data_IF_876554510433
#
_entry.id   IF_876554510433
#
_cell.length_a   1.000
_cell.length_b   1.000
_cell.length_c   1.000
_cell.angle_alpha   90.00
_cell.angle_beta   90.00
_cell.angle_gamma   90.00
#
_symmetry.space_group_name_H-M   'P 1'
#
loop_
_entity.id
_entity.type
_entity.pdbx_description
1 polymer ?
#
# COMPACT_ATOMS: atom_id res chain seq x y z
N UNK A 1 6.68 -5.17 -12.15
CA UNK A 1 5.36 -4.79 -11.68
C UNK A 1 5.15 -5.33 -9.74
N UNK A 2 4.94 -4.81 -9.19
CA UNK A 2 4.73 -4.90 -7.30
C UNK A 2 3.32 -5.19 -7.62
N UNK A 3 2.58 -5.78 -6.75
CA UNK A 3 1.26 -5.74 -6.05
C UNK A 3 1.11 -6.09 -5.06
N UNK A 4 -0.22 -5.68 -4.45
CA UNK A 4 -0.63 -5.91 -3.10
C UNK A 4 -2.02 -6.50 -2.99
N UNK A 5 -1.91 -7.19 -2.42
CA UNK A 5 -3.09 -8.29 -1.91
C UNK A 5 -3.34 -9.31 -3.03
N UNK A 6 -2.46 -9.55 -3.85
CA UNK A 6 -2.39 -10.74 -5.16
C UNK A 6 -0.87 -10.93 -5.15
N UNK A 7 -0.74 -12.32 -5.46
CA UNK A 7 0.42 -13.21 -5.59
C UNK A 7 1.14 -13.01 -7.17
N UNK A 8 1.94 -13.45 -7.99
CA UNK A 8 2.37 -13.92 -8.79
C UNK A 8 0.94 -14.82 -9.91
N UNK A 9 0.97 -14.45 -10.95
CA UNK A 9 -0.32 -15.28 -11.66
C UNK A 9 -0.60 -14.43 -13.14
N UNK A 10 -1.58 -15.02 -13.67
CA UNK A 10 -1.91 -14.58 -14.67
C UNK A 10 -2.97 -13.53 -14.37
N UNK A 11 -3.04 -12.14 -14.97
CA UNK A 11 -3.29 -10.65 -14.70
C UNK A 11 -5.29 -11.23 -14.54
N UNK A 12 -5.77 -12.68 -15.47
CA UNK A 12 -7.40 -12.51 -14.95
C UNK A 12 -7.67 -13.67 -13.83
N UNK A 13 -6.16 -14.21 -13.67
CA UNK A 13 -6.43 -15.20 -12.68
C UNK A 13 -6.20 -14.80 -10.92
N UNK A 14 -7.29 -14.70 -10.45
CA UNK A 14 -7.53 -13.97 -8.69
C UNK A 14 -7.00 -14.65 -8.17
N UNK A 15 -6.68 -16.59 -8.35
CA UNK A 15 -6.96 -17.35 -7.03
C UNK A 15 -5.80 -17.41 -6.17
N UNK A 16 -4.89 -16.30 -6.12
CA UNK A 16 -3.86 -15.65 -5.07
C UNK A 16 -3.88 -14.85 -4.94
N UNK A 17 -5.05 -14.21 -4.30
CA UNK A 17 -5.83 -13.35 -3.63
C UNK A 17 -5.64 -13.48 -1.79
N UNK A 18 -5.33 -12.22 -1.47
CA UNK A 18 -5.17 -12.23 -0.19
C UNK A 18 -7.07 -12.39 -0.01
N UNK A 19 -7.44 -13.20 1.27
CA UNK A 19 -8.98 -12.49 1.33
C UNK A 19 -8.61 -12.47 3.12
N UNK A 20 -9.23 -11.06 3.13
CA UNK A 20 -8.95 -10.03 4.37
C UNK A 20 -8.84 -8.42 3.79
N UNK A 21 -8.96 -7.59 5.01
CA UNK A 21 -8.26 -5.76 4.36
C UNK A 21 -7.05 -6.05 4.37
N UNK A 22 -7.00 -4.58 4.24
CA UNK A 22 -5.51 -4.44 4.63
C UNK A 22 -5.63 -2.54 4.55
N UNK A 23 -4.56 -2.11 4.91
CA UNK A 23 -4.67 -0.58 5.33
C UNK A 23 -3.24 0.11 5.39
N UNK A 24 -3.17 1.03 5.74
CA UNK A 24 -0.91 1.83 5.92
C UNK A 24 -0.21 1.05 5.56
N UNK A 25 -0.06 0.65 4.32
CA UNK A 25 0.69 -0.02 3.30
C UNK A 25 1.44 1.18 2.86
N UNK A 26 3.06 0.63 3.51
CA UNK A 26 4.46 0.98 3.56
C UNK A 26 5.38 0.46 2.68
N UNK A 27 6.38 0.85 1.65
CA UNK A 27 7.62 0.76 1.61
C UNK A 27 8.67 1.29 1.74
N UNK A 28 9.44 1.09 2.79
CA UNK A 28 10.49 1.12 2.91
C UNK A 28 11.75 0.96 2.84
N UNK A 29 12.94 2.19 1.83
CA UNK A 29 13.93 1.44 2.20
C UNK A 29 15.40 1.59 2.72
N UNK A 30 14.99 1.71 4.43
CA UNK A 30 15.87 2.13 5.57
C UNK A 30 14.88 0.94 6.42
N UNK A 31 15.65 0.21 7.01
CA UNK A 31 15.69 -0.96 8.37
C UNK A 31 14.96 0.32 9.54
N UNK A 32 13.61 -0.10 10.01
CA UNK A 32 12.82 0.49 11.48
C UNK A 32 12.86 -0.54 12.27
N UNK A 33 13.31 0.08 13.31
CA UNK A 33 13.18 -0.17 14.96
C UNK A 33 11.53 -0.87 14.88
N UNK A 34 11.75 -1.40 15.74
CA UNK A 34 10.14 -2.03 16.53
C UNK A 34 9.56 -1.25 17.19
N UNK A 35 10.09 0.03 18.22
CA UNK A 35 9.47 1.16 18.33
C UNK A 35 8.85 2.14 17.57
N UNK A 36 9.66 2.25 16.19
CA UNK A 36 9.35 3.22 15.04
C UNK A 36 8.12 3.15 14.07
N UNK A 37 8.42 1.03 14.05
CA UNK A 37 6.91 0.45 13.85
C UNK A 37 6.22 0.75 14.60
N UNK A 38 6.03 0.46 15.93
CA UNK A 38 5.02 0.67 17.15
C UNK A 38 4.32 2.09 17.26
N UNK A 39 5.44 3.24 17.14
CA UNK A 39 4.20 4.76 17.22
C UNK A 39 4.50 5.18 16.21
N UNK A 40 4.15 4.07 14.75
CA UNK A 40 3.44 4.56 13.50
C UNK A 40 2.26 3.99 13.26
N UNK A 41 2.31 3.26 13.76
CA UNK A 41 1.78 2.07 13.17
C UNK A 41 0.14 2.46 12.14
N UNK A 42 -0.54 3.58 13.21
CA UNK A 42 -1.47 3.63 12.30
C UNK A 42 -1.35 5.08 11.42
N UNK A 43 -0.45 5.82 11.32
CA UNK A 43 0.33 7.20 10.65
C UNK A 43 1.56 7.33 10.53
N UNK A 44 2.04 8.29 9.45
CA UNK A 44 3.41 8.40 9.45
C UNK A 44 3.18 9.55 8.27
N UNK A 45 4.21 10.60 9.00
CA UNK A 45 4.46 11.71 8.21
C UNK A 45 4.92 11.12 6.33
N UNK A 46 4.27 11.17 5.44
CA UNK A 46 4.37 11.23 4.08
C UNK A 46 6.28 11.48 3.53
N UNK A 47 6.24 12.18 3.85
CA UNK A 47 7.53 12.94 3.97
C UNK A 47 9.16 12.21 4.39
N UNK A 48 8.47 11.44 5.53
CA UNK A 48 9.81 10.86 6.54
C UNK A 48 10.76 10.00 5.22
N UNK A 49 12.19 10.26 5.85
CA UNK A 49 13.56 9.67 5.33
C UNK A 49 13.21 8.52 4.75
N UNK A 50 13.48 7.97 3.83
CA UNK A 50 13.20 6.45 3.34
C UNK A 50 12.28 5.81 3.15
N UNK A 51 11.10 6.80 3.04
CA UNK A 51 9.89 6.08 3.08
C UNK A 51 9.60 6.08 1.33
N UNK A 52 9.35 5.40 0.48
CA UNK A 52 9.00 5.26 -0.98
C UNK A 52 8.19 4.81 -1.65
N UNK A 53 6.58 4.80 -0.46
CA UNK A 53 6.11 4.65 -0.81
C UNK A 53 4.49 4.55 0.37
N UNK A 54 3.54 5.34 0.25
CA UNK A 54 2.29 4.74 1.09
C UNK A 54 0.75 4.74 0.67
N UNK A 55 0.48 4.10 0.89
CA UNK A 55 -1.08 4.00 0.57
C UNK A 55 -1.75 3.67 1.81
N UNK A 56 -2.85 4.47 1.92
CA UNK A 56 -3.74 4.63 2.90
C UNK A 56 -4.64 3.60 3.15
N UNK A 57 -5.13 3.42 1.97
CA UNK A 57 -6.10 2.76 1.17
C UNK A 57 -7.69 3.22 2.09
N UNK A 58 -7.83 4.30 2.26
CA UNK A 58 -9.18 5.28 2.61
C UNK A 58 -9.87 6.38 1.73
N UNK A 59 -9.28 5.71 0.29
CA UNK A 59 -10.29 6.69 -0.66
C UNK A 59 -11.80 6.30 -0.63
N UNK A 60 -12.46 5.13 -0.40
CA UNK A 60 -13.81 4.58 -0.20
C UNK A 60 -14.43 4.54 -1.04
N UNK A 61 -13.68 4.90 -2.77
CA UNK A 61 -14.65 4.47 -3.64
C UNK A 61 -12.97 4.83 -4.95
N UNK A 62 -13.62 4.10 -6.17
CA UNK A 62 -13.08 4.59 -7.02
C UNK A 62 -11.89 2.75 -7.63
N UNK A 63 -10.81 3.30 -8.27
CA UNK A 63 -9.69 2.07 -8.82
C UNK A 63 -8.79 2.36 -8.20
N UNK A 64 -8.04 4.18 -8.28
CA UNK A 64 -6.53 4.53 -7.28
C UNK A 64 -6.63 4.83 -6.22
N UNK A 65 -5.64 3.76 -5.74
CA UNK A 65 -5.17 4.11 -4.08
C UNK A 65 -3.92 4.93 -4.27
N UNK A 66 -4.06 6.60 -3.75
CA UNK A 66 -3.61 7.04 -3.19
C UNK A 66 -1.68 7.16 -2.92
N UNK A 67 -0.32 6.66 -3.47
CA UNK A 67 0.93 7.11 -2.90
C UNK A 67 0.62 7.97 -1.66
N UNK A 68 0.70 8.37 -0.86
CA UNK A 68 0.97 9.73 -0.12
C UNK A 68 2.40 10.07 0.13
N UNK A 69 3.46 9.42 -0.70
CA UNK A 69 4.78 9.83 -1.12
C UNK A 69 4.70 11.37 -2.37
N UNK A 70 5.66 11.62 -2.35
CA UNK A 70 5.91 12.50 -3.44
C UNK A 70 6.34 11.45 -4.45
N UNK A 71 6.72 10.41 -4.29
CA UNK A 71 6.70 9.32 -5.61
C UNK A 71 6.11 9.00 -6.51
N UNK A 72 4.58 9.33 -6.70
CA UNK A 72 3.94 9.22 -7.74
C UNK A 72 3.65 7.43 -7.86
N UNK A 73 3.62 6.83 -6.85
CA UNK A 73 3.31 5.41 -7.26
C UNK A 73 2.34 5.40 -6.95
N UNK A 74 1.23 5.67 -7.47
CA UNK A 74 -0.68 5.13 -7.14
C UNK A 74 -0.13 3.65 -7.61
N UNK A 75 -1.75 3.37 -6.86
CA UNK A 75 -1.59 1.52 -7.19
C UNK A 75 -3.19 2.15 -7.52
N UNK A 76 -3.34 0.98 -8.94
CA UNK A 76 -4.76 1.03 -9.52
C UNK A 76 -5.16 -0.79 -8.83
N UNK A 77 -6.39 -0.48 -8.68
CA UNK A 77 -7.20 -1.79 -8.17
C UNK A 77 -7.37 -2.72 -9.02
N UNK A 78 -7.34 -3.72 -8.71
CA UNK A 78 -7.90 -4.75 -9.82
C UNK A 78 -9.80 -4.35 -10.16
N UNK A 79 -10.23 -4.63 -9.05
CA UNK A 79 -11.73 -3.60 -9.09
C UNK A 79 -12.01 -2.75 -8.43
N UNK A 80 -12.95 -2.18 -9.42
CA UNK A 80 -13.01 -0.47 -8.71
C UNK A 80 -14.11 -0.89 -7.50
N UNK A 81 -13.96 0.27 -6.30
CA UNK A 81 -14.80 0.10 -5.16
C UNK A 81 -15.55 1.19 -5.69
N UNK A 82 -17.15 0.76 -5.15
CA UNK A 82 -18.22 1.18 -5.17
C UNK A 82 -18.02 2.15 -3.55
#
# INVERSE_FOLDING_TARGET
>A
MFKIGHSYGEPENMTRQLNGEICEVRIWNVIRSQEEIYKNMYDVDPQTTGLKAYWKFNEGKGDIAKDYTENGNDAKAYTKAI
#
